data_IF_615649967957
#
_entry.id   IF_615649967957
#
_cell.length_a   1.000
_cell.length_b   1.000
_cell.length_c   1.000
_cell.angle_alpha   90.00
_cell.angle_beta   90.00
_cell.angle_gamma   90.00
#
_symmetry.space_group_name_H-M   'P 1'
#
loop_
_entity.id
_entity.type
_entity.pdbx_description
1 polymer ?
#
# COMPACT_ATOMS: atom_id res chain seq x y z
N UNK A 1 14.01 -13.70 20.37
CA UNK A 1 12.48 -13.76 19.26
C UNK A 1 12.06 -12.27 19.61
N UNK A 2 12.42 -11.57 18.52
CA UNK A 2 11.70 -10.05 18.27
C UNK A 2 10.33 -9.88 18.41
N UNK A 3 9.47 -9.32 18.98
CA UNK A 3 8.12 -8.98 19.49
C UNK A 3 7.98 -8.26 18.38
N UNK A 4 6.69 -9.10 17.62
CA UNK A 4 5.59 -8.89 16.78
C UNK A 4 5.50 -7.81 16.65
N UNK A 5 5.18 -7.10 18.22
CA UNK A 5 4.73 -5.60 18.48
C UNK A 5 5.78 -4.70 17.64
N UNK A 6 7.43 -5.04 17.70
CA UNK A 6 7.97 -4.42 17.73
C UNK A 6 8.58 -3.90 15.86
N UNK A 7 7.95 -4.84 14.97
CA UNK A 7 7.93 -5.16 13.32
C UNK A 7 6.65 -4.08 13.53
N UNK A 8 5.30 -4.30 13.55
CA UNK A 8 4.18 -3.49 13.86
C UNK A 8 4.37 -1.69 14.04
N UNK A 9 5.13 -1.32 15.19
CA UNK A 9 5.32 -0.08 15.68
C UNK A 9 6.59 0.58 14.13
N UNK A 10 7.48 -0.44 14.18
CA UNK A 10 8.14 -0.05 12.35
C UNK A 10 8.02 0.48 11.27
N UNK A 11 7.05 -0.31 11.23
CA UNK A 11 5.80 -0.11 9.68
C UNK A 11 4.83 1.06 10.21
N UNK A 12 3.83 1.42 11.53
CA UNK A 12 3.55 2.44 11.68
C UNK A 12 4.34 3.39 11.94
N UNK A 13 5.18 3.71 12.33
CA UNK A 13 6.05 4.86 12.38
C UNK A 13 6.81 5.66 10.64
N UNK A 14 6.96 4.14 9.95
CA UNK A 14 7.13 4.22 8.46
C UNK A 14 6.24 5.12 7.59
N UNK A 15 5.22 4.49 7.85
CA UNK A 15 3.49 5.34 7.67
C UNK A 15 3.33 6.97 8.08
N UNK A 16 3.86 7.02 9.02
CA UNK A 16 3.60 8.27 9.38
C UNK A 16 4.75 9.10 9.44
N UNK A 17 5.84 8.72 8.98
CA UNK A 17 6.96 9.56 8.31
C UNK A 17 6.45 9.78 6.68
N UNK A 18 5.81 8.73 5.94
CA UNK A 18 5.61 9.04 4.84
C UNK A 18 4.51 9.75 4.32
N UNK A 19 3.51 9.91 5.66
CA UNK A 19 2.17 10.80 5.32
C UNK A 19 1.99 12.05 6.04
N UNK A 20 3.40 12.31 6.62
CA UNK A 20 3.25 13.48 7.63
C UNK A 20 1.74 13.14 8.48
N UNK A 21 1.32 12.46 8.70
CA UNK A 21 0.34 12.08 9.97
C UNK A 21 0.89 12.49 11.33
N UNK A 22 -0.13 13.01 11.87
CA UNK A 22 0.28 12.96 13.68
C UNK A 22 0.10 11.61 13.93
N UNK A 23 0.68 10.95 14.51
CA UNK A 23 0.25 9.97 15.81
C UNK A 23 -0.77 9.52 16.62
N UNK A 24 -1.52 10.91 17.08
CA UNK A 24 -2.47 11.14 17.52
C UNK A 24 -3.70 10.77 16.58
N UNK A 25 -3.98 11.52 15.39
CA UNK A 25 -4.65 11.61 14.18
C UNK A 25 -4.93 10.16 13.72
N UNK A 26 -4.12 9.87 13.36
CA UNK A 26 -3.52 8.26 13.27
C UNK A 26 -4.60 7.25 13.57
N UNK A 27 -4.14 7.64 15.00
CA UNK A 27 -4.90 6.52 16.35
C UNK A 27 -6.14 6.69 16.04
N UNK A 28 -6.82 8.07 16.24
CA UNK A 28 -7.87 7.79 15.96
C UNK A 28 -9.36 7.72 15.27
N UNK A 29 -8.10 8.41 13.41
CA UNK A 29 -9.40 7.68 12.47
C UNK A 29 -9.04 6.20 11.93
N UNK A 30 -7.61 5.34 12.47
CA UNK A 30 -7.43 4.39 12.44
C UNK A 30 -8.37 3.26 13.07
N UNK A 31 -8.49 3.13 14.53
CA UNK A 31 -9.30 3.06 15.50
C UNK A 31 -9.91 3.64 16.48
N UNK A 32 -10.25 4.82 16.27
CA UNK A 32 -10.44 5.45 17.19
C UNK A 32 -10.21 5.96 18.59
N UNK A 33 -8.92 5.58 18.69
CA UNK A 33 -7.96 5.73 19.81
C UNK A 33 -6.92 6.86 19.32
N UNK A 34 -6.71 7.97 20.53
CA UNK A 34 -5.67 8.62 20.04
C UNK A 34 -4.20 8.64 20.74
N UNK A 35 -4.36 7.59 21.61
CA UNK A 35 -3.27 7.19 22.57
C UNK A 35 -2.78 5.65 21.86
N UNK A 36 -4.02 4.91 20.81
CA UNK A 36 -3.17 3.79 20.32
C UNK A 36 -1.54 3.43 19.54
N UNK A 37 -0.74 4.88 19.16
CA UNK A 37 0.33 4.76 18.56
C UNK A 37 1.27 4.69 20.11
N UNK A 38 1.25 5.42 21.08
CA UNK A 38 2.45 5.92 22.29
C UNK A 38 1.95 3.93 22.75
N UNK A 39 0.97 3.96 22.62
CA UNK A 39 0.57 2.26 23.51
C UNK A 39 1.83 1.08 22.92
N UNK A 40 0.99 1.25 21.60
CA UNK A 40 2.25 0.57 20.61
C UNK A 40 3.41 0.90 21.05
N UNK A 41 4.19 2.03 20.76
CA UNK A 41 5.47 2.72 20.77
C UNK A 41 6.10 2.41 22.33
N UNK A 42 5.25 2.05 23.18
CA UNK A 42 5.79 1.02 24.98
C UNK A 42 5.56 -0.03 24.83
N UNK A 43 5.46 -1.12 23.57
CA UNK A 43 5.43 -2.72 23.62
C UNK A 43 3.95 -3.01 23.68
N UNK A 44 2.85 -2.39 23.48
CA UNK A 44 1.37 -2.97 24.01
C UNK A 44 1.31 -3.78 22.53
N UNK A 45 0.75 -5.36 23.05
CA UNK A 45 0.53 -5.99 21.29
C UNK A 45 -1.26 -5.52 20.64
N UNK A 46 -1.37 -5.26 19.89
CA UNK A 46 -2.80 -4.65 19.87
C UNK A 46 -3.37 -6.00 19.12
N UNK A 47 -4.98 -6.61 19.76
CA UNK A 47 -5.75 -7.65 19.15
C UNK A 47 -5.51 -7.69 17.38
N UNK A 48 -5.68 -8.93 17.29
CA UNK A 48 -6.03 -8.95 15.48
C UNK A 48 -7.03 -7.90 14.79
N UNK A 49 -8.49 -7.71 15.62
CA UNK A 49 -9.31 -7.12 15.31
C UNK A 49 -8.42 -5.14 14.78
N UNK A 50 -7.81 -5.49 15.93
CA UNK A 50 -7.21 -3.97 15.86
C UNK A 50 -5.76 -3.76 14.77
N UNK A 51 -5.43 -4.56 14.50
CA UNK A 51 -4.52 -4.72 13.86
C UNK A 51 -4.95 -4.85 12.34
N UNK A 52 -5.77 -5.14 12.37
CA UNK A 52 -6.88 -5.71 10.54
C UNK A 52 -7.15 -4.33 10.37
N UNK A 53 -8.53 -3.25 11.23
CA UNK A 53 -8.28 -2.25 11.04
C UNK A 53 -7.76 -1.06 10.97
N UNK A 54 -6.26 -1.47 11.43
CA UNK A 54 -4.81 -0.55 11.30
C UNK A 54 -4.48 -0.89 9.15
N UNK A 55 -4.67 -1.82 9.33
CA UNK A 55 -4.05 -2.16 7.89
C UNK A 55 -5.33 -2.09 6.57
N UNK A 56 -6.25 -1.78 7.32
CA UNK A 56 -7.20 -1.59 6.16
C UNK A 56 -7.37 -0.26 6.35
N UNK A 57 -7.06 0.58 7.15
CA UNK A 57 -6.82 2.19 7.37
C UNK A 57 -5.23 2.59 6.22
N UNK A 58 -4.50 1.92 6.24
CA UNK A 58 -3.26 2.27 5.73
C UNK A 58 -3.28 1.90 4.20
N UNK A 59 -3.94 0.67 3.54
CA UNK A 59 -4.49 0.36 2.73
C UNK A 59 -5.12 1.35 1.99
N UNK A 60 -6.47 1.96 2.70
CA UNK A 60 -7.42 3.00 2.57
C UNK A 60 -7.13 4.41 1.85
N UNK A 61 -6.04 4.60 3.09
CA UNK A 61 -5.72 5.87 2.60
C UNK A 61 -4.51 6.08 1.74
N UNK A 62 -3.50 4.76 1.52
CA UNK A 62 -2.72 4.89 0.13
C UNK A 62 -3.19 4.76 -1.23
N UNK A 63 -4.55 4.69 -0.81
CA UNK A 63 -5.39 4.38 -2.26
C UNK A 63 -6.13 5.88 -1.62
N UNK A 64 -6.50 6.70 -1.35
CA UNK A 64 -7.15 7.67 -0.95
C UNK A 64 -5.99 8.81 -1.25
N UNK A 65 -4.87 8.43 -0.90
CA UNK A 65 -3.55 9.35 -1.04
C UNK A 65 -3.28 9.28 -2.77
N UNK A 66 -3.38 8.58 -3.23
CA UNK A 66 -3.11 7.65 -4.70
C UNK A 66 -3.34 9.65 -5.44
N UNK A 67 -1.93 10.22 -5.67
CA UNK A 67 -2.16 11.36 -6.20
C UNK A 67 -2.56 10.99 -7.38
N UNK A 68 -3.46 11.71 -8.65
CA UNK A 68 -3.19 11.82 -10.18
C UNK A 68 -1.59 11.41 -10.78
N UNK A 69 -1.40 10.18 -10.82
CA UNK A 69 0.46 10.09 -11.07
C UNK A 69 -0.08 8.56 -11.57
N UNK A 70 0.01 8.27 -12.99
CA UNK A 70 0.48 7.50 -13.56
C UNK A 70 2.05 7.44 -13.70
N UNK A 71 2.83 7.25 -13.08
CA UNK A 71 4.58 7.23 -12.74
C UNK A 71 5.01 6.49 -12.25
N UNK A 72 4.83 5.89 -11.25
CA UNK A 72 5.28 5.00 -10.75
C UNK A 72 5.10 3.45 -11.04
N UNK A 73 5.18 3.28 -12.37
CA UNK A 73 5.42 1.99 -13.02
C UNK A 73 6.57 1.16 -12.70
N UNK A 74 6.80 0.69 -11.91
CA UNK A 74 7.55 -0.47 -11.46
C UNK A 74 7.43 -1.23 -10.31
N UNK A 75 6.35 -2.17 -10.78
CA UNK A 75 6.04 -3.60 -9.72
C UNK A 75 5.68 -3.70 -11.52
N UNK A 76 6.62 -4.93 -12.14
CA UNK A 76 6.73 -5.37 -13.27
C UNK A 76 5.56 -6.33 -13.65
N UNK A 77 4.67 -6.65 -14.88
CA UNK A 77 3.91 -7.45 -14.88
C UNK A 77 4.52 -8.46 -15.60
N UNK A 78 5.69 -9.44 -14.94
CA UNK A 78 6.71 -10.44 -15.23
C UNK A 78 5.33 -11.53 -15.91
N UNK A 79 4.62 -11.59 -17.07
CA UNK A 79 4.29 -12.41 -17.79
C UNK A 79 3.97 -12.22 -19.11
N UNK A 80 4.76 -12.02 -20.10
CA UNK A 80 4.93 -12.30 -21.63
C UNK A 80 3.40 -12.80 -22.56
N UNK A 81 3.75 -11.66 -23.24
CA UNK A 81 3.06 -12.00 -24.83
C UNK A 81 3.84 -12.17 -25.95
N UNK A 82 4.37 -12.96 -26.39
CA UNK A 82 4.49 -13.18 -27.88
C UNK A 82 3.83 -12.42 -28.97
N UNK A 83 4.80 -11.65 -29.26
CA UNK A 83 4.77 -11.19 -30.36
C UNK A 83 4.91 -11.83 -32.00
N UNK A 84 4.17 -12.37 -33.05
CA UNK A 84 4.64 -12.25 -33.92
C UNK A 84 3.20 -11.66 -34.84
N UNK A 85 3.53 -10.55 -35.58
CA UNK A 85 2.70 -10.34 -36.96
C UNK A 85 3.50 -10.60 -38.07
N UNK A 86 3.41 -11.48 -38.82
CA UNK A 86 3.60 -11.66 -40.58
C UNK A 86 2.60 -12.21 -41.01
N UNK A 87 2.28 -11.85 -41.72
CA UNK A 87 2.22 -10.31 -43.59
C UNK A 87 0.89 -9.75 -43.80
N UNK A 88 0.85 -8.94 -44.57
CA UNK A 88 -0.11 -8.40 -45.21
C UNK A 88 -0.19 -9.06 -46.53
N UNK A 89 -1.42 -9.04 -47.21
CA UNK A 89 -2.47 -9.70 -48.02
C UNK A 89 -2.17 -8.70 -49.07
N UNK A 90 -1.31 -9.74 -50.31
CA UNK A 90 -0.68 -9.01 -51.42
C UNK A 90 -2.40 -8.92 -52.26
N UNK A 91 -1.30 -7.37 -53.02
CA UNK A 91 -2.43 -6.82 -53.56
C UNK A 91 -2.51 -6.98 -55.22
N UNK A 92 -3.62 -7.86 -55.61
CA UNK A 92 -3.45 -8.70 -56.87
C UNK A 92 -4.94 -8.08 -57.66
N UNK A 93 -4.81 -7.23 -58.33
CA UNK A 93 -5.70 -7.50 -59.97
C UNK A 93 -6.32 -6.31 -60.14
N UNK A 94 -5.36 -5.72 -61.25
CA UNK A 94 -5.63 -4.59 -62.27
C UNK A 94 -6.11 -5.43 -63.53
N UNK A 95 -7.44 -4.58 -64.39
CA UNK A 95 -7.27 -5.41 -65.19
C UNK A 95 -8.53 -6.52 -65.47
#
# INVERSE_FOLDING_TARGET
MENLAKEFERRVTAFLRRTRLSASEFGERAVGDRKFVGDVRRGRSPSLATADRVLAFMEAYEHAREPDFSRDSKIEPGRRKVRHPLTPPGKGRKR
#
